data_IF_381450304422
#
_entry.id   IF_381450304422
#
_cell.length_a   1.000
_cell.length_b   1.000
_cell.length_c   1.000
_cell.angle_alpha   90.00
_cell.angle_beta   90.00
_cell.angle_gamma   90.00
#
_symmetry.space_group_name_H-M   'P 1'
#
loop_
_entity.id
_entity.type
_entity.pdbx_description
1 polymer ?
#
# COMPACT_ATOMS: atom_id res chain seq x y z
N UNK A 1 14.91 9.84 -39.39
CA UNK A 1 14.58 8.66 -37.99
C UNK A 1 13.37 8.88 -37.62
N UNK A 2 12.94 7.42 -38.03
CA UNK A 2 11.74 7.22 -37.29
C UNK A 2 11.71 6.34 -35.87
N UNK A 3 11.19 7.03 -34.88
CA UNK A 3 11.62 6.51 -33.62
C UNK A 3 10.31 5.64 -33.34
N UNK A 4 10.10 4.64 -32.78
CA UNK A 4 9.24 3.26 -32.09
C UNK A 4 9.25 3.24 -30.99
N UNK A 5 8.71 2.92 -30.11
CA UNK A 5 8.52 3.23 -28.68
C UNK A 5 6.67 2.29 -28.37
N UNK A 6 7.62 2.36 -27.17
CA UNK A 6 6.46 0.85 -26.44
C UNK A 6 5.85 1.55 -25.73
N UNK A 7 4.53 1.75 -25.30
CA UNK A 7 4.01 2.51 -24.20
C UNK A 7 2.76 0.91 -23.46
N UNK A 8 3.14 1.12 -22.20
CA UNK A 8 2.14 -0.22 -21.49
C UNK A 8 1.96 0.38 -19.88
N UNK A 9 0.37 0.21 -19.31
CA UNK A 9 0.27 0.20 -18.15
C UNK A 9 0.14 -1.23 -17.61
N UNK A 10 0.43 -1.91 -16.95
CA UNK A 10 0.71 -3.22 -16.63
C UNK A 10 -0.28 -3.31 -15.44
N UNK A 11 -0.49 -1.84 -14.54
CA UNK A 11 -1.06 -2.20 -13.43
C UNK A 11 -2.77 -2.41 -14.21
N UNK A 12 -3.31 -3.16 -13.37
CA UNK A 12 -5.03 -3.46 -13.41
C UNK A 12 -5.56 -2.48 -12.85
N UNK A 13 -6.47 -1.30 -13.41
CA UNK A 13 -7.11 -0.57 -12.62
C UNK A 13 -8.62 -0.76 -12.63
N UNK A 14 -9.42 -1.11 -11.47
CA UNK A 14 -10.38 -1.63 -11.04
C UNK A 14 -11.76 0.05 -10.62
N UNK A 15 -12.37 0.49 -11.30
CA UNK A 15 -12.71 1.68 -11.44
C UNK A 15 -14.28 1.77 -11.62
N UNK A 16 -15.55 2.37 -10.70
CA UNK A 16 -16.43 2.42 -10.21
C UNK A 16 -17.17 2.30 -9.34
N UNK A 17 -18.51 2.94 -9.03
CA UNK A 17 -18.94 2.75 -7.60
C UNK A 17 -19.21 1.24 -7.24
N UNK A 18 -18.68 1.08 -5.81
CA UNK A 18 -18.67 -0.71 -5.66
C UNK A 18 -17.89 -1.08 -5.78
N UNK A 19 -16.84 -1.38 -6.39
CA UNK A 19 -15.17 -1.61 -6.72
C UNK A 19 -15.00 -2.19 -5.44
N UNK A 20 -14.78 -1.47 -4.45
CA UNK A 20 -14.04 -2.08 -3.02
C UNK A 20 -14.69 -2.78 -2.79
N UNK A 21 -15.71 -3.37 -2.87
CA UNK A 21 -15.92 -4.56 -2.18
C UNK A 21 -14.96 -5.95 -2.99
N UNK A 22 -14.26 -5.60 -3.92
CA UNK A 22 -13.28 -6.47 -4.84
C UNK A 22 -11.82 -6.67 -3.74
N UNK A 23 -11.80 -5.83 -2.99
CA UNK A 23 -10.43 -5.69 -2.56
C UNK A 23 -9.68 -6.76 -1.94
N UNK A 24 -11.02 -7.82 -1.34
CA UNK A 24 -10.50 -9.25 -0.77
C UNK A 24 -9.87 -10.00 -1.96
N UNK A 25 -10.86 -10.20 -2.98
CA UNK A 25 -10.64 -10.95 -3.98
C UNK A 25 -9.38 -10.39 -4.61
N UNK A 26 -9.27 -9.35 -4.93
CA UNK A 26 -7.76 -8.94 -5.33
C UNK A 26 -6.31 -9.33 -4.38
N UNK A 27 -6.58 -9.45 -3.48
CA UNK A 27 -5.33 -10.07 -2.26
C UNK A 27 -5.13 -11.41 -2.78
N UNK A 28 -6.07 -11.82 -2.82
CA UNK A 28 -6.49 -13.58 -3.26
C UNK A 28 -5.61 -13.41 -4.44
N UNK A 29 -6.21 -13.03 -5.41
CA UNK A 29 -5.13 -13.04 -6.59
C UNK A 29 -3.73 -12.48 -7.08
N UNK A 30 -3.28 -11.69 -5.97
CA UNK A 30 -2.07 -11.27 -6.15
C UNK A 30 -1.26 -12.35 -4.84
N UNK A 31 -1.90 -13.34 -4.25
CA UNK A 31 -1.37 -14.53 -3.21
C UNK A 31 -0.78 -13.68 -2.00
N UNK A 32 -1.73 -12.71 -1.64
CA UNK A 32 -1.21 -11.72 -0.13
C UNK A 32 -2.13 -12.50 0.79
N UNK A 33 -1.65 -13.15 1.80
CA UNK A 33 -1.83 -13.80 2.70
C UNK A 33 -2.40 -12.57 3.97
N UNK A 34 -1.28 -11.89 4.47
CA UNK A 34 -1.51 -11.35 5.33
C UNK A 34 -1.44 -9.48 5.26
N UNK A 35 -1.93 -8.96 4.65
CA UNK A 35 -1.84 -7.41 4.12
C UNK A 35 -1.58 -6.58 5.30
N UNK A 36 -0.89 -5.39 5.52
CA UNK A 36 -1.01 -4.28 5.98
C UNK A 36 -1.32 -3.58 5.09
N UNK A 37 -2.92 -2.53 5.90
CA UNK A 37 -3.38 -1.27 5.01
C UNK A 37 -2.75 -0.43 5.61
N UNK A 38 -2.15 0.49 4.68
CA UNK A 38 -1.00 1.71 5.07
C UNK A 38 -1.74 3.04 4.56
N UNK A 39 -2.86 4.00 5.66
CA UNK A 39 -3.23 5.00 5.59
C UNK A 39 -2.90 6.16 6.13
N UNK A 40 -3.14 7.65 5.38
CA UNK A 40 -3.06 8.50 6.70
C UNK A 40 -4.41 8.85 8.22
N UNK A 41 -3.73 9.20 8.70
CA UNK A 41 -4.20 9.77 10.48
C UNK A 41 -5.54 10.50 10.17
N UNK A 42 -5.76 11.00 9.20
CA UNK A 42 -7.37 11.64 8.58
C UNK A 42 -8.19 10.95 8.45
N UNK A 43 -7.92 9.62 7.55
CA UNK A 43 -8.54 8.62 7.03
C UNK A 43 -9.03 7.11 8.22
N UNK A 44 -8.21 7.13 8.85
CA UNK A 44 -7.65 6.07 9.68
C UNK A 44 -9.32 6.03 10.39
N UNK A 45 -9.89 7.19 11.13
CA UNK A 45 -11.19 6.71 11.74
C UNK A 45 -12.37 6.64 10.77
N UNK A 46 -12.14 7.24 9.53
CA UNK A 46 -13.66 7.51 8.86
C UNK A 46 -14.13 6.26 8.32
N UNK A 47 -15.64 6.13 7.83
CA UNK A 47 -16.00 4.76 7.32
C UNK A 47 -15.72 4.28 6.82
N UNK A 48 -14.90 4.86 5.64
CA UNK A 48 -14.75 4.33 4.15
C UNK A 48 -13.17 3.42 4.87
N UNK A 49 -12.50 4.13 5.45
CA UNK A 49 -11.43 2.72 6.29
C UNK A 49 -11.96 1.55 7.01
N UNK A 50 -12.92 1.79 7.73
CA UNK A 50 -13.46 1.24 8.49
C UNK A 50 -14.06 -0.13 7.62
N UNK A 51 -14.90 0.38 6.62
CA UNK A 51 -15.85 -0.22 5.63
C UNK A 51 -14.35 -1.31 5.17
N UNK A 52 -13.31 -0.80 4.33
CA UNK A 52 -12.05 -1.67 3.81
C UNK A 52 -11.58 -2.66 4.80
N UNK A 53 -11.43 -2.22 5.91
CA UNK A 53 -10.81 -3.20 6.92
C UNK A 53 -12.02 -4.21 7.38
N UNK A 54 -12.90 -4.08 7.20
CA UNK A 54 -14.49 -5.38 7.70
C UNK A 54 -14.68 -5.55 6.30
N UNK A 55 -14.43 -5.16 4.71
CA UNK A 55 -14.55 -6.39 3.56
C UNK A 55 -13.24 -7.33 3.78
N UNK A 56 -11.97 -6.53 4.62
CA UNK A 56 -10.82 -7.62 4.35
C UNK A 56 -10.99 -8.54 5.73
N UNK A 57 -11.71 -8.44 6.69
CA UNK A 57 -11.91 -9.36 7.55
C UNK A 57 -13.74 -11.05 7.17
N UNK A 58 -14.12 -9.79 6.56
CA UNK A 58 -14.80 -10.67 5.50
C UNK A 58 -14.49 -12.05 4.77
N UNK A 59 -13.30 -11.56 4.32
CA UNK A 59 -12.33 -11.98 2.81
C UNK A 59 -11.34 -13.02 4.21
N UNK A 60 -11.56 -13.08 4.82
CA UNK A 60 -10.50 -14.02 5.65
C UNK A 60 -9.16 -13.32 6.50
N UNK A 61 -9.12 -12.66 6.22
CA UNK A 61 -8.17 -11.42 6.19
C UNK A 61 -7.81 -11.06 8.05
N UNK A 62 -6.65 -10.43 8.57
CA UNK A 62 -7.37 -9.99 9.58
C UNK A 62 -7.26 -8.46 9.84
N UNK A 63 -6.78 -7.61 8.47
CA UNK A 63 -7.31 -6.48 8.65
C UNK A 63 -6.61 -5.04 9.40
N UNK A 64 -5.38 -5.66 9.34
CA UNK A 64 -3.91 -4.72 9.99
C UNK A 64 -3.94 -3.22 9.52
N UNK A 65 -4.09 -2.36 10.89
CA UNK A 65 -3.54 -0.63 9.40
C UNK A 65 -2.46 -0.34 10.33
N UNK A 66 -1.84 0.33 9.57
CA UNK A 66 -0.66 1.27 9.97
C UNK A 66 -1.51 2.44 9.62
N UNK A 67 -1.68 3.82 10.47
CA UNK A 67 -1.94 4.87 10.18
C UNK A 67 -1.40 6.14 10.06
N UNK A 68 0.02 6.02 10.80
CA UNK A 68 1.23 7.01 10.76
C UNK A 68 1.87 7.38 9.34
N UNK A 69 1.03 8.06 8.78
CA UNK A 69 1.09 8.79 7.36
C UNK A 69 0.90 10.14 7.38
N UNK A 70 2.01 10.96 7.28
CA UNK A 70 1.64 12.42 7.41
C UNK A 70 1.68 13.09 5.99
N UNK A 71 1.15 13.97 5.60
CA UNK A 71 0.59 14.66 4.39
C UNK A 71 1.89 14.79 3.69
N UNK A 72 3.03 14.71 3.54
CA UNK A 72 4.02 14.64 3.19
C UNK A 72 5.20 13.94 4.18
N UNK A 73 5.29 12.49 3.86
CA UNK A 73 5.69 11.35 4.71
C UNK A 73 7.02 11.65 4.20
N UNK A 74 8.06 11.30 5.81
CA UNK A 74 9.21 10.56 5.57
C UNK A 74 10.14 9.60 6.03
N UNK A 75 11.01 9.53 5.88
CA UNK A 75 11.80 8.54 6.57
C UNK A 75 11.22 7.73 7.73
N UNK A 76 11.01 8.73 9.09
CA UNK A 76 10.69 8.43 10.40
C UNK A 76 9.14 7.86 10.23
N UNK A 77 8.26 8.09 9.18
CA UNK A 77 7.02 7.56 9.03
C UNK A 77 7.16 6.09 8.11
N UNK A 78 8.47 5.95 7.49
CA UNK A 78 8.87 4.80 6.42
C UNK A 78 9.25 4.12 7.57
N UNK A 79 10.00 4.27 8.37
CA UNK A 79 11.01 3.39 9.74
C UNK A 79 10.09 2.62 10.31
N UNK A 80 8.81 3.28 10.97
CA UNK A 80 7.62 3.00 11.80
C UNK A 80 6.53 2.07 10.74
N UNK A 81 6.47 1.92 9.89
CA UNK A 81 6.07 1.33 8.52
C UNK A 81 6.75 0.19 8.26
N UNK A 82 8.05 -0.19 8.12
CA UNK A 82 8.74 -1.19 7.79
C UNK A 82 8.87 -1.78 9.28
N UNK A 83 9.17 -1.32 9.95
CA UNK A 83 8.34 -1.93 11.40
C UNK A 83 7.82 -2.75 11.56
N UNK A 84 6.66 -2.09 11.63
CA UNK A 84 5.17 -2.93 11.56
C UNK A 84 4.67 -4.18 10.32
N UNK A 85 5.10 -3.79 9.24
CA UNK A 85 4.98 -4.45 8.53
C UNK A 85 6.21 -6.05 8.87
N UNK A 86 7.08 -5.48 9.03
CA UNK A 86 7.85 -7.00 9.35
C UNK A 86 7.38 -7.60 10.93
N UNK A 87 6.87 -6.58 11.99
CA UNK A 87 6.59 -7.31 13.24
C UNK A 87 5.22 -8.28 13.66
N UNK A 88 4.69 -7.65 12.21
CA UNK A 88 2.99 -8.53 11.67
C UNK A 88 3.29 -9.79 10.60
N UNK A 89 4.36 -9.77 10.40
CA UNK A 89 4.87 -11.14 9.23
C UNK A 89 3.64 -10.76 8.45
N UNK A 90 3.87 -9.36 7.50
CA UNK A 90 2.70 -9.33 6.48
C UNK A 90 3.38 -9.38 5.78
N UNK A 91 3.13 -10.04 3.98
CA UNK A 91 3.32 -10.49 2.64
C UNK A 91 2.61 -9.56 1.59
N UNK A 92 2.25 -8.43 1.99
CA UNK A 92 1.77 -7.29 0.94
C UNK A 92 1.28 -6.41 1.77
N UNK A 93 1.22 -4.95 1.14
CA UNK A 93 0.51 -3.49 1.93
C UNK A 93 -0.71 -3.42 0.46
N UNK A 94 -1.53 -2.98 1.27
CA UNK A 94 -2.52 -2.15 0.64
C UNK A 94 -2.61 -0.66 1.06
N UNK A 95 -1.89 0.20 0.16
CA UNK A 95 -1.96 1.05 0.19
C UNK A 95 -3.33 2.58 0.12
N UNK A 96 -4.05 3.13 1.09
CA UNK A 96 -5.20 3.03 0.89
C UNK A 96 -5.63 5.41 1.41
N UNK A 97 -6.21 5.96 0.69
CA UNK A 97 -5.95 7.02 0.75
C UNK A 97 -4.87 7.58 -0.56
N UNK A 98 -5.38 9.21 -0.28
CA UNK A 98 -4.32 9.66 -1.43
C UNK A 98 -3.19 9.80 -1.75
N UNK A 99 -2.42 10.59 -2.75
CA UNK A 99 -1.17 10.74 -2.57
C UNK A 99 0.31 10.00 -1.66
N UNK A 100 -0.06 10.58 -0.34
CA UNK A 100 1.15 10.45 0.85
C UNK A 100 1.17 9.05 1.27
N UNK A 101 -0.79 8.23 1.43
CA UNK A 101 -0.49 7.25 1.38
C UNK A 101 -0.11 5.54 0.45
N UNK A 102 -0.68 6.26 -0.67
CA UNK A 102 0.25 5.42 -1.86
C UNK A 102 1.48 5.37 -1.82
N UNK A 103 2.21 6.73 -1.93
CA UNK A 103 3.87 6.55 -1.82
C UNK A 103 4.35 6.15 -0.83
N UNK A 104 4.03 6.81 0.35
CA UNK A 104 4.43 5.32 2.06
C UNK A 104 4.03 4.12 1.57
N UNK A 105 2.97 4.03 1.26
CA UNK A 105 2.67 2.52 1.04
C UNK A 105 3.51 1.80 0.15
N UNK A 106 3.52 2.29 -1.15
CA UNK A 106 4.84 1.52 -1.97
C UNK A 106 6.40 1.79 -1.81
N UNK A 107 6.89 2.35 -0.69
CA UNK A 107 8.11 2.55 0.08
C UNK A 107 8.33 1.86 0.65
N UNK A 108 6.82 1.53 1.99
CA UNK A 108 7.53 0.28 2.63
C UNK A 108 7.19 -1.40 2.40
N UNK A 109 6.26 -1.73 1.15
CA UNK A 109 6.41 -2.59 -0.05
C UNK A 109 7.67 -3.31 -0.65
N UNK A 110 8.60 -1.75 -1.32
CA UNK A 110 9.87 -1.69 -2.16
C UNK A 110 11.39 -2.30 -0.78
N UNK A 111 10.86 -1.54 0.24
CA UNK A 111 12.19 -1.63 1.23
C UNK A 111 12.18 -2.33 2.16
N UNK A 112 10.58 -3.13 2.01
CA UNK A 112 10.63 -3.75 3.52
C UNK A 112 11.68 -5.43 2.92
N UNK A 113 12.10 -5.09 1.64
CA UNK A 113 12.65 -6.60 1.27
C UNK A 113 14.28 -5.68 1.05
N UNK A 114 15.04 -4.93 1.11
CA UNK A 114 15.79 -3.76 0.68
C UNK A 114 17.00 -3.95 1.61
N UNK A 115 17.96 -4.14 1.99
CA UNK A 115 19.36 -4.11 2.92
C UNK A 115 20.08 -2.91 3.02
N UNK A 116 20.03 -1.74 1.77
CA UNK A 116 20.37 -0.77 1.78
C UNK A 116 19.59 0.29 2.06
N UNK A 117 20.05 1.48 2.41
CA UNK A 117 19.24 2.62 2.55
C UNK A 117 18.22 3.04 1.64
N UNK A 118 17.09 3.60 1.90
CA UNK A 118 16.29 4.41 0.64
C UNK A 118 16.71 5.10 -0.17
N UNK A 119 17.81 5.94 0.27
CA UNK A 119 18.07 6.98 -0.96
C UNK A 119 19.50 6.23 -1.61
N UNK A 120 19.73 5.42 -1.23
CA UNK A 120 20.64 4.56 -2.41
C UNK A 120 19.75 4.14 -3.65
N UNK A 121 18.44 4.47 -3.67
CA UNK A 121 17.64 4.22 -4.97
C UNK A 121 16.86 5.08 -5.16
N UNK A 122 17.23 6.71 -5.35
CA UNK A 122 17.33 7.91 -5.14
C UNK A 122 17.71 8.02 -6.57
N UNK A 123 17.22 8.54 -7.59
CA UNK A 123 17.95 8.85 -8.82
C UNK A 123 18.93 10.36 -9.00
N UNK A 124 19.66 9.66 -8.77
CA UNK A 124 20.95 11.43 -8.54
C UNK A 124 20.56 11.62 -10.33
N UNK A 125 19.51 12.74 -9.88
CA UNK A 125 19.62 13.77 -11.49
C UNK A 125 20.91 14.39 -11.72
#
# INVERSE_FOLDING_TARGET
MTISVNWSYPTNIRFGPGRIQELGEVCLALNIKNPLLVTDKGLAGLEITENAVHILKSSGFQGRVFSDVDPNPNEINLEAGIIEYQKGNHDGVIAFGGGSGIDLGKMIAFMAGQTRPIWDFEDIG
#
